data_IF_576493634180
#
_entry.id   IF_576493634180
#
_cell.length_a   1.000
_cell.length_b   1.000
_cell.length_c   1.000
_cell.angle_alpha   90.00
_cell.angle_beta   90.00
_cell.angle_gamma   90.00
#
_symmetry.space_group_name_H-M   'P 1'
#
loop_
_entity.id
_entity.type
_entity.pdbx_description
1 polymer ?
#
# COMPACT_ATOMS: atom_id res chain seq x y z
N UNK A 1 3.08 0.81 11.47
CA UNK A 1 2.76 -0.29 10.87
C UNK A 1 2.38 0.10 9.79
N UNK A 2 2.29 -0.70 8.43
CA UNK A 2 1.39 -0.45 7.38
C UNK A 2 -0.22 -1.22 7.62
N UNK A 3 -1.08 -0.32 8.59
CA UNK A 3 -1.97 -1.18 8.99
C UNK A 3 -3.22 -0.01 8.36
N UNK A 4 -4.00 -0.21 7.28
CA UNK A 4 -4.97 0.06 6.65
C UNK A 4 -6.06 0.19 7.01
N UNK A 5 -7.29 0.94 7.41
CA UNK A 5 -8.59 0.41 8.26
C UNK A 5 -9.50 0.82 6.53
N UNK A 6 -10.61 0.21 7.20
CA UNK A 6 -12.37 0.11 6.43
C UNK A 6 -13.14 -0.01 7.30
N UNK A 7 -13.98 1.00 7.17
CA UNK A 7 -15.38 0.41 8.01
C UNK A 7 -16.77 -0.02 6.62
N UNK A 8 -17.38 -0.48 6.79
CA UNK A 8 -18.44 -1.34 6.33
C UNK A 8 -19.82 -0.82 6.32
N UNK A 9 -21.19 -0.34 5.86
CA UNK A 9 -22.53 -0.12 6.03
C UNK A 9 -23.10 -1.07 5.08
N UNK A 10 -23.97 -1.27 5.27
CA UNK A 10 -25.13 -2.12 4.28
C UNK A 10 -26.03 -1.00 4.19
N UNK A 11 -26.27 -0.72 2.70
CA UNK A 11 -27.75 0.24 2.37
C UNK A 11 -28.61 -0.55 2.06
N UNK A 12 -29.76 -1.06 2.62
CA UNK A 12 -30.75 -1.48 2.60
C UNK A 12 -31.67 -1.52 0.97
N UNK A 13 -31.46 0.17 0.52
CA UNK A 13 -31.96 0.17 -0.71
C UNK A 13 -31.42 -0.17 -1.99
N UNK A 14 -30.24 -0.27 -1.84
CA UNK A 14 -29.39 -0.71 -2.96
C UNK A 14 -28.74 -1.96 -2.94
N UNK A 15 -28.92 -2.63 -1.80
CA UNK A 15 -28.87 -3.71 -1.45
C UNK A 15 -26.94 -4.34 -1.87
N UNK A 16 -26.65 -3.34 -1.31
CA UNK A 16 -25.01 -3.38 -1.26
C UNK A 16 -24.54 -3.01 0.01
N UNK A 17 -22.94 -3.33 0.25
CA UNK A 17 -22.62 -2.85 1.00
C UNK A 17 -21.08 -1.53 0.23
N UNK A 18 -21.15 -0.62 1.33
CA UNK A 18 -20.92 0.72 1.04
C UNK A 18 -19.31 0.61 1.98
N UNK A 19 -18.28 0.60 1.67
CA UNK A 19 -16.64 0.61 1.77
C UNK A 19 -16.01 2.43 2.13
N UNK A 20 -15.80 2.14 2.95
CA UNK A 20 -15.21 3.86 3.51
C UNK A 20 -13.89 3.68 4.43
N UNK A 21 -13.33 3.89 3.85
CA UNK A 21 -11.59 3.93 3.69
C UNK A 21 -11.07 5.44 5.35
N UNK A 22 -10.13 5.09 6.32
CA UNK A 22 -9.99 6.28 7.01
C UNK A 22 -8.77 7.05 7.16
N UNK A 23 -8.47 6.75 5.99
CA UNK A 23 -7.24 7.31 5.57
C UNK A 23 -7.19 8.02 4.09
N UNK A 24 -8.20 8.08 2.87
CA UNK A 24 -8.73 7.99 2.22
C UNK A 24 -10.35 8.18 2.54
N UNK A 25 -10.40 9.67 2.83
CA UNK A 25 -11.84 10.02 3.29
C UNK A 25 -12.43 10.37 1.47
N UNK A 26 -11.89 10.60 0.63
CA UNK A 26 -12.36 10.63 -1.04
C UNK A 26 -12.51 9.22 -1.75
N UNK A 27 -12.24 8.43 -0.79
CA UNK A 27 -11.91 6.82 -1.59
C UNK A 27 -13.63 6.15 -1.02
N UNK A 28 -14.21 5.51 -1.52
CA UNK A 28 -15.30 4.70 -1.47
C UNK A 28 -15.48 3.23 -2.46
N UNK A 29 -15.81 1.93 -1.72
CA UNK A 29 -15.93 0.86 -2.56
C UNK A 29 -17.22 0.69 -2.32
N UNK A 30 -17.88 -0.45 -3.24
CA UNK A 30 -18.88 -0.75 -2.91
C UNK A 30 -19.06 -2.50 -3.48
N UNK A 31 -19.34 -3.26 -2.63
CA UNK A 31 -19.53 -4.88 -2.94
C UNK A 31 -20.88 -5.18 -2.67
N UNK A 32 -21.95 -5.86 -3.80
CA UNK A 32 -22.71 -6.60 -3.23
C UNK A 32 -23.15 -7.96 -2.74
N UNK A 33 -21.86 -8.50 -2.31
CA UNK A 33 -21.60 -9.72 -1.65
C UNK A 33 -20.73 -9.08 -0.41
N UNK A 34 -21.49 -10.34 0.73
CA UNK A 34 -20.77 -9.55 2.15
C UNK A 34 -19.09 -10.39 2.32
N UNK A 35 -19.07 -11.42 1.67
CA UNK A 35 -18.01 -12.25 1.97
C UNK A 35 -16.78 -11.55 0.75
N UNK A 36 -17.26 -10.65 -0.33
CA UNK A 36 -16.00 -10.24 -1.06
C UNK A 36 -15.69 -8.46 -0.75
N UNK A 37 -16.37 -8.22 0.39
CA UNK A 37 -16.03 -6.68 1.04
C UNK A 37 -14.65 -6.75 1.68
N UNK A 38 -13.93 -8.00 1.95
CA UNK A 38 -12.16 -7.65 2.58
C UNK A 38 -11.65 -7.51 1.10
N UNK A 39 -11.74 -8.43 0.24
CA UNK A 39 -11.06 -8.44 -0.78
C UNK A 39 -11.47 -6.92 -1.83
N UNK A 40 -12.71 -6.86 -1.77
CA UNK A 40 -13.11 -5.67 -2.60
C UNK A 40 -12.03 -4.06 -1.90
N UNK A 41 -12.50 -4.35 -0.41
CA UNK A 41 -11.43 -3.40 0.09
C UNK A 41 -9.79 -3.28 -0.52
N UNK A 42 -9.29 -4.43 -0.36
CA UNK A 42 -7.92 -4.81 -1.00
C UNK A 42 -7.56 -4.16 -2.07
N UNK A 43 -8.19 -4.61 -3.54
CA UNK A 43 -7.95 -4.05 -4.28
C UNK A 43 -8.20 -2.54 -4.63
N UNK A 44 -9.48 -2.20 -4.05
CA UNK A 44 -9.24 -0.40 -3.78
C UNK A 44 -8.20 0.43 -3.42
N UNK A 45 -7.47 -0.35 -2.19
CA UNK A 45 -6.69 0.24 -1.77
C UNK A 45 -5.26 -0.12 -2.57
N UNK A 46 -5.39 -1.41 -3.17
CA UNK A 46 -3.94 -1.27 -4.24
C UNK A 46 -4.21 -0.41 -5.69
N UNK A 47 -4.90 -0.58 -6.27
CA UNK A 47 -5.26 0.71 -6.96
C UNK A 47 -4.95 2.16 -6.80
N UNK A 48 -5.35 2.23 -5.18
CA UNK A 48 -5.22 3.83 -5.10
C UNK A 48 -3.38 3.87 -4.31
N UNK A 49 -3.10 2.96 -4.45
CA UNK A 49 -1.60 3.49 -3.70
C UNK A 49 -0.42 3.13 -5.34
N UNK A 50 -1.26 2.09 -6.24
CA UNK A 50 -0.70 2.40 -7.63
C UNK A 50 -0.59 3.98 -8.39
N UNK A 51 -1.37 4.74 -8.40
CA UNK A 51 -2.41 5.87 -8.58
C UNK A 51 -1.32 7.03 -7.56
N UNK A 52 -1.18 6.96 -6.44
CA UNK A 52 -0.22 7.55 -5.76
C UNK A 52 1.06 7.67 -5.94
N UNK A 53 1.75 6.18 -6.34
CA UNK A 53 2.74 5.93 -6.70
C UNK A 53 3.09 6.54 -8.36
N UNK A 54 2.33 6.36 -8.96
CA UNK A 54 2.56 7.24 -10.63
C UNK A 54 2.73 8.63 -10.42
N UNK A 55 1.76 9.26 -9.54
CA UNK A 55 1.01 10.61 -9.49
C UNK A 55 2.49 11.53 -8.02
N UNK A 56 3.24 10.46 -8.49
CA UNK A 56 4.60 11.04 -6.55
C UNK A 56 4.00 11.76 -6.47
N UNK A 57 2.62 11.20 -5.34
CA UNK A 57 1.97 11.55 -4.30
C UNK A 57 2.70 10.79 -3.07
N UNK A 58 2.55 11.36 -1.84
CA UNK A 58 3.46 11.04 -0.73
C UNK A 58 1.51 9.59 0.26
N UNK A 59 1.73 9.10 0.31
CA UNK A 59 1.12 7.81 0.57
C UNK A 59 1.09 8.25 2.28
N UNK A 60 -0.43 8.69 2.79
CA UNK A 60 -0.85 8.69 3.66
C UNK A 60 -0.25 7.72 4.71
N UNK A 61 0.15 8.01 6.04
CA UNK A 61 0.78 6.87 7.02
C UNK A 61 -0.55 6.46 7.71
N UNK A 62 -0.91 4.92 8.01
CA UNK A 62 -2.42 4.91 8.48
C UNK A 62 -2.46 5.20 9.82
N UNK A 63 -3.82 5.85 10.40
CA UNK A 63 -4.32 6.25 11.42
C UNK A 63 -4.44 5.17 12.26
N UNK A 64 -4.53 5.61 13.79
CA UNK A 64 -5.45 4.73 15.01
C UNK A 64 -6.75 4.27 14.62
N UNK A 65 -7.19 2.77 15.07
CA UNK A 65 -7.77 2.53 14.67
C UNK A 65 -9.61 3.43 14.81
N UNK A 66 -10.33 2.85 14.08
CA UNK A 66 -11.61 3.47 14.28
C UNK A 66 -12.73 2.35 14.53
N UNK A 67 -13.71 2.75 15.61
CA UNK A 67 -14.96 1.75 16.07
C UNK A 67 -15.31 0.96 14.83
N UNK A 68 -15.57 -0.14 14.88
CA UNK A 68 -16.16 -0.90 13.69
C UNK A 68 -15.40 -1.13 12.79
N UNK A 69 -14.23 -0.65 12.31
CA UNK A 69 -13.32 -1.37 11.31
C UNK A 69 -12.61 -2.23 11.59
N UNK A 70 -12.41 -2.74 10.40
CA UNK A 70 -11.78 -3.85 9.94
C UNK A 70 -10.40 -3.98 9.22
N UNK A 71 -9.50 -4.29 9.33
CA UNK A 71 -8.09 -4.33 8.94
C UNK A 71 -8.10 -4.92 7.25
N UNK A 72 -7.64 -4.03 6.57
CA UNK A 72 -7.06 -4.72 5.40
C UNK A 72 -6.47 -4.96 5.19
N UNK A 73 -5.92 -6.52 4.97
CA UNK A 73 -5.20 -7.36 4.51
C UNK A 73 -4.14 -6.73 3.53
N UNK A 74 -2.80 -6.40 3.54
CA UNK A 74 -1.91 -6.14 2.69
C UNK A 74 -0.93 -7.14 2.80
N UNK A 75 -0.50 -7.43 1.53
CA UNK A 75 1.10 -7.96 0.94
C UNK A 75 2.35 -7.33 1.51
N UNK A 76 2.90 -7.95 2.39
CA UNK A 76 4.68 -7.52 2.99
C UNK A 76 4.99 -6.65 1.90
N UNK A 77 5.35 -7.30 0.59
CA UNK A 77 5.81 -6.63 -0.29
C UNK A 77 5.03 -5.33 -0.78
N UNK A 78 3.96 -5.17 -0.46
CA UNK A 78 3.29 -4.09 -0.92
C UNK A 78 3.54 -2.43 -0.11
N UNK A 79 3.60 -3.30 1.79
CA UNK A 79 3.82 -2.44 2.46
C UNK A 79 5.25 -2.10 2.43
N UNK A 80 5.89 -2.37 1.83
CA UNK A 80 7.54 -2.24 1.73
C UNK A 80 8.14 -1.04 0.17
N UNK A 81 7.15 -1.38 -0.32
CA UNK A 81 6.61 -0.43 -1.56
C UNK A 81 6.40 0.68 -0.78
N UNK A 82 5.15 0.92 -0.57
CA UNK A 82 4.76 2.10 0.34
C UNK A 82 5.70 2.74 0.48
N UNK A 83 6.48 2.33 1.49
CA UNK A 83 7.80 2.36 2.40
C UNK A 83 8.73 3.57 1.74
N UNK A 84 9.09 2.49 0.71
CA UNK A 84 10.26 2.78 -0.59
C UNK A 84 10.03 3.99 -0.90
N UNK A 85 8.60 3.96 -2.01
CA UNK A 85 7.71 4.98 -2.05
C UNK A 85 8.01 6.78 -1.56
N UNK A 86 7.53 6.72 -0.34
CA UNK A 86 7.67 7.58 0.87
C UNK A 86 8.82 8.15 1.22
N UNK A 87 9.62 7.13 1.23
CA UNK A 87 11.18 7.58 1.22
C UNK A 87 12.10 8.45 0.65
N UNK A 88 11.56 8.02 -0.82
CA UNK A 88 12.39 8.32 -2.21
C UNK A 88 11.50 9.91 -1.76
N UNK A 89 10.41 10.31 -1.66
CA UNK A 89 10.27 11.62 -2.13
C UNK A 89 10.72 12.24 -0.70
N UNK A 90 11.30 12.00 0.47
CA UNK A 90 11.95 13.00 1.14
C UNK A 90 13.23 12.61 1.28
N UNK A 91 13.88 11.90 0.31
CA UNK A 91 15.70 11.91 0.21
C UNK A 91 16.02 12.50 -0.65
N UNK A 92 15.24 12.84 -1.97
CA UNK A 92 15.55 13.85 -3.13
C UNK A 92 16.50 12.91 -4.22
N UNK A 93 17.13 11.60 -3.75
CA UNK A 93 17.20 10.20 -4.24
C UNK A 93 16.61 10.01 -5.13
N UNK A 94 17.27 9.81 -6.94
CA UNK A 94 16.10 9.74 -7.99
C UNK A 94 16.29 8.34 -8.50
N UNK A 95 14.99 7.42 -9.07
CA UNK A 95 15.19 6.01 -9.11
C UNK A 95 16.47 5.60 -9.59
N UNK A 96 16.67 6.16 -10.30
CA UNK A 96 18.23 6.13 -11.00
C UNK A 96 18.86 5.88 -10.49
N UNK A 97 19.13 6.43 -9.31
CA UNK A 97 20.56 6.59 -8.91
C UNK A 97 20.31 5.56 -7.33
N UNK A 98 19.50 5.10 -7.05
CA UNK A 98 18.93 3.58 -6.37
C UNK A 98 18.79 2.45 -7.09
N UNK A 99 18.85 2.49 -8.47
CA UNK A 99 19.20 1.57 -9.63
C UNK A 99 20.54 1.52 -9.88
N UNK A 100 21.34 2.69 -10.06
CA UNK A 100 22.88 2.05 -10.42
C UNK A 100 23.32 1.88 -8.70
N UNK A 101 23.14 1.94 -7.31
CA UNK A 101 23.67 1.28 -6.61
C UNK A 101 23.43 0.08 -6.01
N UNK A 102 21.93 -0.34 -6.80
CA UNK A 102 21.60 -1.59 -6.88
C UNK A 102 22.05 -2.78 -7.75
N UNK A 103 22.66 -1.94 -8.81
CA UNK A 103 22.92 -2.24 -9.66
C UNK A 103 22.32 -3.24 -10.71
N UNK A 104 21.20 -2.46 -11.01
CA UNK A 104 19.92 -2.98 -11.65
C UNK A 104 19.71 -1.86 -12.56
N UNK A 105 18.62 -2.53 -13.77
CA UNK A 105 18.03 -1.52 -14.73
C UNK A 105 16.89 -0.64 -14.71
N UNK A 106 16.70 0.11 -15.40
CA UNK A 106 15.26 1.03 -15.21
C UNK A 106 14.11 0.17 -15.07
N UNK A 107 14.36 -0.40 -15.88
CA UNK A 107 12.96 -1.24 -15.88
C UNK A 107 12.79 -2.21 -14.64
N UNK A 108 13.61 -2.31 -13.90
CA UNK A 108 13.57 -3.12 -12.82
C UNK A 108 13.35 -2.06 -11.67
N UNK A 109 14.19 -1.06 -11.70
CA UNK A 109 13.48 -0.17 -10.67
C UNK A 109 12.18 0.51 -10.94
N UNK A 110 11.47 0.76 -11.72
CA UNK A 110 10.11 0.84 -12.48
C UNK A 110 9.37 -0.47 -11.88
N UNK A 111 9.70 -1.19 -12.16
CA UNK A 111 9.23 -2.77 -11.73
C UNK A 111 9.24 -2.91 -10.05
N UNK A 112 10.25 -2.33 -9.19
CA UNK A 112 10.67 -2.49 -7.94
C UNK A 112 9.33 -1.81 -7.19
N UNK A 113 8.87 -0.55 -7.60
CA UNK A 113 7.85 0.25 -7.70
C UNK A 113 6.62 0.40 -7.53
N UNK A 114 6.51 -0.75 -8.87
CA UNK A 114 4.80 -0.86 -9.13
C UNK A 114 3.99 -1.70 -8.22
N UNK A 115 2.91 -1.77 -7.42
CA UNK A 115 2.12 -1.99 -6.61
C UNK A 115 1.84 -3.44 -6.56
N UNK A 116 1.45 -3.18 -8.30
CA UNK A 116 0.94 -4.54 -8.79
C UNK A 116 1.76 -6.01 -9.38
N UNK A 117 3.38 -5.30 -9.32
CA UNK A 117 4.30 -6.11 -9.73
C UNK A 117 4.71 -7.05 -8.82
N UNK A 118 5.10 -8.53 -8.99
CA UNK A 118 5.77 -9.45 -8.04
C UNK A 118 7.66 -8.66 -7.99
N UNK A 119 7.73 -8.58 -6.88
CA UNK A 119 9.23 -7.93 -6.64
C UNK A 119 9.75 -8.96 -5.70
N UNK A 120 11.03 -8.92 -5.35
CA UNK A 120 11.96 -9.64 -4.55
C UNK A 120 12.18 -8.73 -2.90
N UNK A 121 11.92 -9.41 -2.38
CA UNK A 121 11.84 -8.78 -0.57
C UNK A 121 13.32 -8.50 -0.65
N UNK A 122 14.10 -9.39 -0.71
CA UNK A 122 15.39 -8.64 -0.40
C UNK A 122 16.02 -7.45 -1.30
N UNK A 123 15.57 -7.05 -2.74
CA UNK A 123 15.86 -5.82 -3.69
C UNK A 123 15.19 -4.68 -3.04
N UNK A 124 13.72 -5.01 -2.44
CA UNK A 124 12.87 -3.87 -1.87
C UNK A 124 13.97 -3.39 -0.05
N UNK A 125 14.23 -4.38 0.85
CA UNK A 125 14.80 -4.08 1.40
C UNK A 125 16.23 -3.27 1.27
N UNK A 126 16.95 -3.90 0.58
CA UNK A 126 18.34 -2.86 0.15
C UNK A 126 18.04 -1.86 -0.80
N UNK A 127 17.06 -1.67 -1.00
CA UNK A 127 16.91 -0.59 -1.76
C UNK A 127 16.57 0.78 -0.28
N UNK A 128 16.02 0.31 0.55
CA UNK A 128 15.20 1.13 1.41
C UNK A 128 16.67 0.98 2.51
N UNK A 129 17.23 0.62 2.85
CA UNK A 129 18.93 0.07 3.76
C UNK A 129 19.26 1.62 2.77
N UNK A 130 19.92 1.67 1.52
CA UNK A 130 20.30 2.93 0.91
C UNK A 130 19.66 4.23 0.94
N UNK A 131 18.84 4.35 1.70
CA UNK A 131 17.81 5.61 2.00
C UNK A 131 17.75 5.80 3.34
N UNK A 132 18.48 4.97 4.32
CA UNK A 132 18.57 4.74 5.91
C UNK A 132 17.38 4.04 6.42
N UNK A 133 16.49 3.77 5.87
CA UNK A 133 15.73 2.51 6.26
C UNK A 133 16.01 1.29 6.91
N UNK A 134 15.43 0.82 7.98
CA UNK A 134 15.91 -1.01 8.53
C UNK A 134 14.03 -1.35 8.24
N UNK A 135 13.98 -2.47 7.72
CA UNK A 135 12.79 -3.40 7.26
C UNK A 135 13.31 -4.23 8.51
N UNK A 136 11.64 -4.17 9.11
CA UNK A 136 11.82 -5.65 10.26
C UNK A 136 10.53 -6.21 10.20
N UNK A 137 10.42 -7.33 10.49
CA UNK A 137 9.27 -8.52 10.21
C UNK A 137 8.79 -9.01 12.00
N UNK A 138 7.53 -8.67 12.19
CA UNK A 138 6.84 -9.33 13.40
C UNK A 138 5.57 -10.45 12.57
N UNK A 139 5.42 -11.65 13.02
CA UNK A 139 4.43 -12.67 12.80
C UNK A 139 3.94 -12.83 14.32
N UNK A 140 2.41 -12.77 14.09
CA UNK A 140 1.50 -12.63 15.05
C UNK A 140 0.19 -13.07 15.04
N UNK A 141 -0.49 -14.18 16.18
CA UNK A 141 -2.01 -14.83 15.59
C UNK A 141 -2.83 -13.73 14.96
N UNK A 142 -3.84 -14.58 14.21
CA UNK A 142 -4.55 -13.73 13.49
C UNK A 142 -5.82 -14.59 13.65
#
# INVERSE_FOLDING_TARGET
MFTYQATVEFVEEEGAYEISFADFPDLQGVSYCREDVELEAQEILLATFAEYIEGKKRIPTPTQPTENAFTVYLPITCCLKIALHNAMLDSKIQRLDIARRLNINAQQIERLLDIHYASKLDILEQALYLLGYEASVTVTPR
#
